data_IF_448041149573
#
_entry.id   IF_448041149573
#
_cell.length_a   1.000
_cell.length_b   1.000
_cell.length_c   1.000
_cell.angle_alpha   90.00
_cell.angle_beta   90.00
_cell.angle_gamma   90.00
#
_symmetry.space_group_name_H-M   'P 1'
#
loop_
_entity.id
_entity.type
_entity.pdbx_description
1 polymer ?
#
# COMPACT_ATOMS: atom_id res chain seq x y z
N UNK A 1 -31.23 33.03 -17.30
CA UNK A 1 -31.32 34.54 -16.65
C UNK A 1 -32.75 34.87 -16.31
N UNK A 2 -33.01 34.70 -15.05
CA UNK A 2 -34.43 35.30 -14.55
C UNK A 2 -34.44 36.07 -13.60
N UNK A 3 -34.17 37.21 -12.96
CA UNK A 3 -34.22 38.59 -12.30
C UNK A 3 -35.73 38.52 -11.50
N UNK A 4 -35.89 37.80 -10.62
CA UNK A 4 -37.20 38.39 -9.72
C UNK A 4 -37.26 39.41 -8.58
N UNK A 5 -37.56 40.75 -9.31
CA UNK A 5 -38.39 42.12 -8.44
C UNK A 5 -39.11 41.98 -7.15
N UNK A 6 -38.75 41.65 -5.90
CA UNK A 6 -39.52 42.46 -5.16
C UNK A 6 -39.72 43.38 -4.80
N UNK A 7 -40.87 44.28 -4.84
CA UNK A 7 -40.91 45.49 -4.34
C UNK A 7 -42.20 45.60 -3.13
N UNK A 8 -41.18 45.81 -1.88
CA UNK A 8 -42.21 46.02 -0.44
C UNK A 8 -42.38 47.63 -0.47
N UNK A 9 -43.72 48.40 -0.47
CA UNK A 9 -43.79 49.43 -0.41
C UNK A 9 -44.12 49.57 1.06
N UNK A 10 -43.19 50.49 1.48
CA UNK A 10 -43.50 51.73 2.34
C UNK A 10 -43.02 53.11 2.50
N UNK A 11 -44.06 53.76 3.36
CA UNK A 11 -44.45 54.95 2.62
C UNK A 11 -43.60 55.93 2.87
N UNK A 12 -43.51 56.70 1.94
CA UNK A 12 -42.15 58.27 1.84
C UNK A 12 -42.48 58.70 2.95
N UNK A 13 -41.41 59.56 3.25
CA UNK A 13 -41.04 61.17 3.41
C UNK A 13 -39.73 61.20 2.61
N UNK A 14 -39.98 62.49 1.68
CA UNK A 14 -39.21 62.88 0.89
C UNK A 14 -37.80 63.27 1.18
N UNK A 15 -37.15 62.65 0.17
CA UNK A 15 -35.57 63.22 0.09
C UNK A 15 -34.66 62.29 0.99
N UNK A 16 -34.09 61.45 0.64
CA UNK A 16 -32.89 60.56 -0.39
C UNK A 16 -32.75 59.65 -0.81
N UNK A 17 -31.79 59.29 -1.64
CA UNK A 17 -31.41 58.25 -2.44
C UNK A 17 -32.43 56.88 -2.20
N UNK A 18 -33.24 56.29 -2.99
CA UNK A 18 -33.35 54.77 -3.09
C UNK A 18 -31.69 53.86 -3.60
N UNK A 19 -31.07 53.87 -2.72
CA UNK A 19 -30.11 52.83 -3.06
C UNK A 19 -30.37 51.40 -3.59
N UNK A 20 -30.72 51.53 -4.98
CA UNK A 20 -31.61 50.36 -5.54
C UNK A 20 -30.23 48.69 -4.87
N UNK A 21 -30.10 48.06 -3.55
CA UNK A 21 -29.10 47.11 -3.52
C UNK A 21 -29.47 45.96 -4.53
N UNK A 22 -29.07 46.04 -5.84
CA UNK A 22 -28.52 45.08 -6.95
C UNK A 22 -27.73 43.60 -6.32
N UNK A 23 -27.92 42.86 -5.20
CA UNK A 23 -27.27 41.43 -5.33
C UNK A 23 -27.39 41.32 -6.55
N UNK A 24 -26.68 41.35 -7.29
CA UNK A 24 -26.21 40.18 -8.53
C UNK A 24 -24.66 39.58 -7.70
N UNK A 25 -26.14 38.52 -7.70
CA UNK A 25 -25.91 36.44 -7.53
C UNK A 25 -24.66 36.27 -8.25
N UNK A 26 -23.31 36.49 -8.32
CA UNK A 26 -22.44 35.88 -9.48
C UNK A 26 -22.25 34.54 -9.17
N UNK A 27 -23.04 33.91 -10.28
CA UNK A 27 -22.75 32.05 -10.08
C UNK A 27 -21.27 32.15 -10.46
N UNK A 28 -20.62 31.61 -9.05
CA UNK A 28 -19.54 31.52 -9.50
C UNK A 28 -19.09 30.42 -10.03
N UNK A 29 -17.73 29.78 -11.06
CA UNK A 29 -17.54 29.27 -11.57
C UNK A 29 -18.00 27.59 -10.45
N UNK A 30 -17.70 27.63 -9.59
CA UNK A 30 -17.80 26.54 -8.40
C UNK A 30 -19.45 26.51 -8.10
N UNK A 31 -20.64 27.22 -8.31
CA UNK A 31 -21.61 27.07 -8.03
C UNK A 31 -22.12 26.50 -8.97
N UNK A 32 -21.74 26.35 -10.38
CA UNK A 32 -21.77 25.45 -11.83
C UNK A 32 -21.46 24.37 -11.35
N UNK A 33 -20.19 24.27 -10.72
CA UNK A 33 -19.50 22.76 -10.58
C UNK A 33 -20.48 21.91 -9.66
N UNK A 34 -20.94 22.51 -8.77
CA UNK A 34 -21.80 21.97 -7.76
C UNK A 34 -22.95 22.05 -8.30
N UNK A 35 -23.35 22.59 -8.62
CA UNK A 35 -24.94 22.33 -9.15
C UNK A 35 -25.23 21.41 -10.52
N UNK A 36 -23.80 21.17 -11.00
CA UNK A 36 -23.67 20.27 -12.53
C UNK A 36 -23.73 18.81 -11.80
N UNK A 37 -22.79 18.63 -10.83
CA UNK A 37 -22.67 17.28 -10.12
C UNK A 37 -23.48 17.08 -9.35
N UNK A 38 -24.90 17.95 -8.76
CA UNK A 38 -26.00 17.59 -8.35
C UNK A 38 -27.12 17.17 -8.95
N UNK A 39 -27.39 17.87 -9.89
CA UNK A 39 -28.48 17.51 -11.53
C UNK A 39 -27.94 16.18 -11.76
N UNK A 40 -26.39 16.05 -11.97
CA UNK A 40 -26.39 14.67 -13.03
C UNK A 40 -26.21 13.80 -11.74
N UNK A 41 -26.44 14.17 -10.14
CA UNK A 41 -26.22 12.34 -9.63
C UNK A 41 -24.58 12.09 -9.36
N UNK A 42 -23.65 13.20 -9.77
CA UNK A 42 -22.09 12.51 -9.71
C UNK A 42 -21.52 12.80 -8.27
N UNK A 43 -20.28 11.61 -8.17
CA UNK A 43 -19.53 11.94 -6.80
C UNK A 43 -18.16 12.24 -7.52
N UNK A 44 -17.56 13.05 -6.72
CA UNK A 44 -16.04 13.57 -7.01
C UNK A 44 -15.45 12.08 -6.25
N UNK A 45 -14.64 11.99 -7.24
CA UNK A 45 -13.35 11.05 -6.56
C UNK A 45 -11.85 11.76 -6.56
N UNK A 46 -11.47 11.94 -5.29
CA UNK A 46 -9.69 12.08 -5.55
C UNK A 46 -9.26 10.72 -5.07
N UNK A 47 -8.41 10.42 -5.73
CA UNK A 47 -7.35 9.26 -5.87
C UNK A 47 -6.46 9.76 -5.18
N UNK A 48 -5.36 9.02 -4.36
CA UNK A 48 -3.61 9.47 -4.38
C UNK A 48 -3.41 10.50 -3.40
N UNK A 49 -4.81 10.84 -2.71
CA UNK A 49 -4.40 12.15 -1.69
C UNK A 49 -3.68 12.12 -1.37
N UNK A 50 -2.44 11.65 -0.55
CA UNK A 50 -1.39 11.53 -0.15
C UNK A 50 -0.14 12.01 -0.77
N UNK A 51 0.30 11.79 -2.00
CA UNK A 51 1.08 12.51 -2.72
C UNK A 51 1.06 14.07 -3.20
N UNK A 52 -0.08 14.50 -2.49
CA UNK A 52 0.19 16.20 -2.31
C UNK A 52 0.47 16.61 -1.25
N UNK A 53 1.03 17.51 -1.88
CA UNK A 53 2.06 18.44 -0.46
C UNK A 53 1.00 18.75 0.36
N UNK A 54 0.74 18.55 2.40
CA UNK A 54 0.67 19.08 3.36
C UNK A 54 -0.55 20.58 3.05
N UNK A 55 0.40 21.11 1.90
CA UNK A 55 -0.70 22.67 2.02
C UNK A 55 -1.50 22.74 0.96
N UNK A 56 -0.88 21.85 -0.13
CA UNK A 56 -2.43 21.73 -1.40
C UNK A 56 -3.64 20.66 -0.54
N UNK A 57 -2.89 19.78 0.35
CA UNK A 57 -4.02 18.84 1.09
C UNK A 57 -5.09 19.36 2.21
N UNK A 58 -4.67 20.80 3.16
CA UNK A 58 -5.34 21.72 3.89
C UNK A 58 -6.06 22.57 2.62
N UNK A 59 -5.55 22.77 1.65
CA UNK A 59 -6.54 23.74 0.44
C UNK A 59 -8.08 22.96 0.49
N UNK A 60 -7.46 22.03 -0.25
CA UNK A 60 -8.54 20.65 -0.57
C UNK A 60 -9.42 20.50 0.52
N UNK A 61 -9.27 20.59 1.76
CA UNK A 61 -9.67 20.04 2.59
C UNK A 61 -10.65 21.34 2.89
N UNK A 62 -9.76 22.36 3.06
CA UNK A 62 -11.00 23.79 3.06
C UNK A 62 -12.11 23.83 2.12
N UNK A 63 -11.48 24.16 0.86
CA UNK A 63 -12.56 23.72 -0.34
C UNK A 63 -13.61 22.82 0.04
N UNK A 64 -13.40 21.85 -0.28
CA UNK A 64 -14.78 20.30 0.04
C UNK A 64 -15.50 21.01 1.21
N UNK A 65 -15.16 21.05 2.37
CA UNK A 65 -16.03 21.81 4.14
C UNK A 65 -17.06 22.71 3.16
N UNK A 66 -16.23 23.75 2.37
CA UNK A 66 -18.03 24.39 2.25
C UNK A 66 -18.44 24.15 0.84
N UNK A 67 -18.33 23.01 0.10
CA UNK A 67 -18.97 22.49 -1.04
C UNK A 67 -19.66 21.16 -0.32
N UNK A 68 -19.56 20.10 0.52
CA UNK A 68 -19.94 19.29 1.39
C UNK A 68 -21.32 19.65 1.96
N UNK A 69 -20.87 21.46 2.80
CA UNK A 69 -22.35 22.02 3.48
C UNK A 69 -23.51 22.04 1.75
N UNK A 70 -22.66 22.52 0.93
CA UNK A 70 -24.24 22.46 -0.06
C UNK A 70 -24.55 21.15 -0.39
N UNK A 71 -24.07 19.96 -0.44
CA UNK A 71 -24.68 18.80 -0.59
C UNK A 71 -24.07 17.90 -1.50
N UNK A 72 -22.73 18.56 -1.96
CA UNK A 72 -21.21 17.76 -3.17
C UNK A 72 -21.09 16.62 -2.16
N UNK A 73 -20.80 15.85 -3.29
CA UNK A 73 -20.32 14.66 -2.38
C UNK A 73 -19.32 14.29 -2.91
N UNK A 74 -18.09 13.69 -2.18
CA UNK A 74 -16.66 13.37 -2.35
C UNK A 74 -16.62 12.25 -1.94
N UNK A 75 -15.56 11.21 -2.53
CA UNK A 75 -14.94 10.31 -1.88
C UNK A 75 -13.10 10.77 -1.95
N UNK A 76 -12.51 10.54 -1.43
CA UNK A 76 -11.29 10.19 -1.11
C UNK A 76 -10.14 9.02 -0.68
N UNK A 77 -9.44 9.11 -1.18
CA UNK A 77 -8.72 7.72 -1.48
C UNK A 77 -7.42 8.20 -0.89
N UNK A 78 -6.98 7.89 0.54
CA UNK A 78 -5.68 7.81 0.43
C UNK A 78 -4.55 6.67 1.73
N UNK A 79 -3.51 6.41 1.82
CA UNK A 79 -3.03 5.65 2.52
C UNK A 79 -2.91 6.70 4.24
N UNK A 80 -3.08 5.20 4.96
CA UNK A 80 -3.11 5.60 6.19
C UNK A 80 -1.87 6.35 6.95
N UNK A 81 -2.06 7.17 7.61
CA UNK A 81 -0.75 7.86 8.55
C UNK A 81 0.22 8.98 7.49
N UNK A 82 -0.54 9.36 6.56
CA UNK A 82 0.09 10.20 5.82
C UNK A 82 -0.23 11.29 5.38
N UNK A 83 -1.68 11.44 5.30
CA UNK A 83 -2.40 13.07 4.80
C UNK A 83 -3.61 12.93 5.11
N UNK A 84 -4.20 12.38 5.97
CA UNK A 84 -6.01 12.92 6.20
C UNK A 84 -6.12 13.31 7.30
N UNK A 85 -5.11 13.51 8.25
CA UNK A 85 -5.18 14.16 9.43
C UNK A 85 -6.00 15.55 9.08
N UNK A 86 -5.37 16.70 8.20
CA UNK A 86 -6.19 18.28 7.28
C UNK A 86 -7.71 17.60 7.20
N UNK A 87 -8.45 16.50 6.93
CA UNK A 87 -9.97 16.46 6.97
C UNK A 87 -10.75 15.54 7.89
N UNK A 88 -10.08 14.56 8.60
CA UNK A 88 -10.01 13.80 9.76
C UNK A 88 -10.74 15.11 10.74
N UNK A 89 -9.07 15.73 11.39
CA UNK A 89 -9.16 17.01 12.48
C UNK A 89 -9.59 18.08 12.51
N UNK A 90 -10.44 18.31 11.06
CA UNK A 90 -11.12 19.66 11.13
C UNK A 90 -12.47 19.48 11.83
N UNK A 91 -12.88 20.38 12.70
CA UNK A 91 -14.04 20.19 13.76
C UNK A 91 -15.44 20.53 12.54
N UNK A 92 -15.06 21.48 11.87
CA UNK A 92 -16.79 21.83 11.00
C UNK A 92 -16.93 20.36 9.56
N UNK A 93 -15.69 19.60 9.87
CA UNK A 93 -16.36 18.42 9.05
C UNK A 93 -16.99 17.51 9.88
N UNK A 94 -17.41 17.36 11.23
CA UNK A 94 -17.52 16.14 11.99
C UNK A 94 -19.25 15.83 11.95
N UNK A 95 -18.87 14.56 12.04
CA UNK A 95 -20.22 13.94 11.21
C UNK A 95 -20.49 14.15 9.93
N UNK A 96 -20.25 14.49 9.13
CA UNK A 96 -20.18 14.81 7.61
C UNK A 96 -19.37 13.79 6.94
N UNK A 97 -18.17 13.20 7.78
CA UNK A 97 -17.18 12.61 6.97
C UNK A 97 -17.46 11.30 7.54
N UNK A 98 -17.67 10.31 6.65
CA UNK A 98 -17.87 8.77 6.63
C UNK A 98 -16.36 8.28 6.06
N UNK A 99 -15.49 7.42 7.05
CA UNK A 99 -14.44 7.27 7.40
C UNK A 99 -14.45 5.62 6.70
N UNK A 100 -13.67 5.21 6.00
CA UNK A 100 -14.14 3.60 5.62
C UNK A 100 -12.27 3.04 5.49
N UNK A 101 -12.27 2.83 6.59
CA UNK A 101 -10.60 2.09 6.80
C UNK A 101 -10.55 0.50 5.94
N UNK A 102 -9.55 0.65 4.97
CA UNK A 102 -9.46 -1.33 4.33
C UNK A 102 -8.28 -1.96 4.99
N UNK A 103 -9.16 -3.04 5.82
CA UNK A 103 -7.97 -4.01 6.24
C UNK A 103 -7.06 -4.41 5.01
N UNK A 104 -6.42 -5.11 5.48
CA UNK A 104 -5.23 -6.21 4.68
C UNK A 104 -6.25 -6.66 4.27
N UNK A 105 -5.81 -7.93 3.22
CA UNK A 105 -6.22 -8.83 2.36
C UNK A 105 -5.97 -10.13 2.68
N UNK A 106 -7.23 -10.77 3.38
CA UNK A 106 -7.34 -11.97 3.61
C UNK A 106 -7.05 -12.81 2.51
N UNK A 107 -6.57 -14.27 2.94
CA UNK A 107 -5.99 -15.48 2.42
C UNK A 107 -7.55 -15.62 0.77
N UNK A 108 -8.30 -15.63 2.01
CA UNK A 108 -9.93 -16.15 1.25
C UNK A 108 -10.56 -14.91 0.44
N UNK A 109 -9.93 -13.68 0.79
CA UNK A 109 -10.40 -12.78 -0.27
C UNK A 109 -9.06 -12.65 -1.43
N UNK A 110 -8.12 -13.06 -1.55
CA UNK A 110 -7.67 -13.20 -2.27
C UNK A 110 -7.74 -14.69 -3.26
N UNK A 111 -8.19 -15.59 -2.73
CA UNK A 111 -8.77 -16.65 -3.70
C UNK A 111 -9.26 -16.09 -4.71
N UNK A 112 -10.83 -15.55 -3.81
CA UNK A 112 -11.71 -14.66 -4.76
C UNK A 112 -11.02 -14.48 -6.29
N UNK A 113 -10.13 -13.98 -6.31
CA UNK A 113 -9.08 -13.25 -6.95
C UNK A 113 -9.09 -14.55 -8.35
N UNK A 114 -8.50 -15.43 -8.32
CA UNK A 114 -8.50 -16.58 -8.61
C UNK A 114 -9.81 -17.41 -9.39
N UNK A 115 -10.71 -17.76 -8.36
CA UNK A 115 -11.79 -18.01 -8.50
C UNK A 115 -12.70 -17.63 -9.22
N UNK A 116 -12.95 -16.13 -9.34
CA UNK A 116 -13.56 -15.38 -10.39
C UNK A 116 -12.93 -15.12 -11.77
N UNK A 117 -11.63 -15.24 -11.68
CA UNK A 117 -10.26 -15.30 -12.94
C UNK A 117 -11.15 -16.47 -13.92
N UNK A 118 -10.34 -17.26 -13.13
CA UNK A 118 -10.36 -18.69 -13.89
C UNK A 118 -11.64 -19.36 -14.33
N UNK A 119 -13.15 -18.99 -13.49
CA UNK A 119 -14.12 -18.96 -14.48
C UNK A 119 -14.43 -18.41 -14.93
N UNK A 120 -14.10 -17.14 -15.60
CA UNK A 120 -14.32 -16.08 -16.64
C UNK A 120 -13.51 -16.95 -17.47
N UNK A 121 -12.50 -17.08 -17.19
CA UNK A 121 -11.64 -17.85 -18.54
C UNK A 121 -11.93 -19.87 -18.90
N UNK A 122 -12.52 -19.85 -18.43
CA UNK A 122 -13.41 -21.52 -18.35
C UNK A 122 -11.94 -22.76 -18.08
N UNK A 123 -11.51 -21.83 -16.99
CA UNK A 123 -10.09 -22.52 -16.95
C UNK A 123 -10.09 -22.74 -15.17
N UNK A 124 -10.18 -25.02 -15.16
CA UNK A 124 -10.20 -25.67 -13.89
C UNK A 124 -8.68 -25.62 -13.10
N UNK A 125 -9.27 -25.29 -12.17
CA UNK A 125 -8.07 -25.22 -11.03
C UNK A 125 -8.57 -26.03 -9.98
N UNK A 126 -7.40 -26.74 -9.38
CA UNK A 126 -7.71 -27.50 -8.13
C UNK A 126 -7.60 -26.26 -7.09
N UNK A 127 -8.53 -26.59 -5.70
CA UNK A 127 -8.55 -25.47 -4.50
C UNK A 127 -7.20 -25.09 -3.75
N UNK A 128 -6.26 -26.37 -3.42
CA UNK A 128 -4.95 -26.47 -3.25
C UNK A 128 -3.76 -25.12 -4.00
N UNK A 129 -4.06 -25.16 -5.24
CA UNK A 129 -2.96 -24.63 -6.14
C UNK A 129 -4.02 -23.14 -5.84
N UNK A 130 -5.29 -22.58 -5.73
CA UNK A 130 -5.10 -21.36 -5.19
C UNK A 130 -5.38 -21.19 -3.86
N UNK A 131 -5.33 -22.09 -2.91
CA UNK A 131 -4.54 -21.40 -1.56
C UNK A 131 -2.88 -21.98 -2.10
N UNK A 132 -2.24 -22.23 -2.50
CA UNK A 132 -0.74 -22.01 -2.94
C UNK A 132 -0.71 -20.50 -3.73
N UNK A 133 -1.62 -19.99 -4.85
CA UNK A 133 -1.15 -19.03 -5.38
C UNK A 133 -1.83 -17.91 -3.88
N UNK A 134 -2.70 -17.65 -3.52
CA UNK A 134 -2.88 -16.84 -2.40
C UNK A 134 -1.69 -16.92 -1.31
N UNK A 135 -1.49 -18.19 -0.93
CA UNK A 135 -0.40 -17.91 0.07
C UNK A 135 0.88 -16.81 -0.77
N UNK A 136 1.48 -17.44 -1.94
CA UNK A 136 2.38 -16.73 -2.60
C UNK A 136 2.32 -15.22 -2.44
N UNK A 137 1.17 -14.92 -3.03
CA UNK A 137 0.97 -13.64 -2.95
C UNK A 137 0.79 -12.38 -1.66
N UNK A 138 1.26 -13.05 -0.62
CA UNK A 138 1.59 -12.27 0.59
C UNK A 138 0.69 -11.28 0.93
N UNK A 139 -0.72 -11.55 0.91
CA UNK A 139 -1.95 -10.80 1.49
C UNK A 139 -1.45 -9.40 0.57
N UNK A 140 -1.41 -9.35 -0.67
CA UNK A 140 -1.65 -8.45 -1.92
C UNK A 140 -1.87 -8.71 -3.15
N UNK A 141 -3.29 -8.05 -3.02
CA UNK A 141 -3.86 -8.39 -4.51
C UNK A 141 -3.27 -7.82 -6.08
N UNK A 142 -2.07 -7.30 -5.84
CA UNK A 142 -1.16 -6.79 -6.83
C UNK A 142 -0.29 -7.39 -6.89
N UNK A 143 0.02 -8.80 -6.06
CA UNK A 143 0.42 -10.27 -6.34
C UNK A 143 -0.02 -10.99 -7.15
N UNK A 144 -1.26 -11.31 -6.16
CA UNK A 144 -2.03 -12.09 -6.77
C UNK A 144 -2.79 -11.90 -8.48
N UNK A 145 -3.18 -11.18 -8.55
CA UNK A 145 -3.28 -10.61 -10.22
C UNK A 145 -2.21 -11.15 -11.14
N UNK A 146 -1.11 -10.77 -11.34
CA UNK A 146 0.26 -10.92 -12.08
C UNK A 146 0.30 -12.54 -12.10
N UNK A 147 0.24 -13.29 -11.37
CA UNK A 147 0.52 -14.85 -10.74
C UNK A 147 -0.82 -15.37 -11.57
N UNK A 148 -2.20 -14.70 -11.30
CA UNK A 148 -2.94 -15.38 -11.99
C UNK A 148 -2.90 -14.88 -13.41
N UNK A 149 -2.88 -13.92 -14.09
CA UNK A 149 -3.16 -13.15 -15.27
C UNK A 149 -1.96 -14.26 -16.00
N UNK A 150 -0.45 -14.46 -15.70
CA UNK A 150 0.50 -15.43 -16.14
C UNK A 150 0.57 -16.55 -16.39
N UNK A 151 -0.56 -17.44 -15.62
CA UNK A 151 -1.28 -18.79 -15.41
C UNK A 151 -2.54 -19.01 -16.31
N UNK A 152 -3.03 -17.75 -16.80
CA UNK A 152 -4.32 -17.57 -17.60
C UNK A 152 -3.85 -17.28 -18.89
N UNK A 153 -2.57 -17.01 -19.15
CA UNK A 153 -1.85 -16.84 -20.58
C UNK A 153 -1.09 -17.64 -21.23
N UNK A 154 -1.01 -18.81 -20.40
CA UNK A 154 -0.14 -20.06 -20.83
C UNK A 154 -1.35 -20.69 -21.99
N UNK A 155 -0.58 -21.25 -23.27
CA UNK A 155 -1.41 -21.25 -24.29
C UNK A 155 -1.65 -23.20 -24.21
N UNK A 156 -3.20 -23.03 -24.82
CA UNK A 156 -3.85 -24.25 -24.75
C UNK A 156 -5.16 -24.14 -23.91
N UNK A 157 -6.23 -24.65 -24.69
CA UNK A 157 -7.54 -25.13 -24.09
C UNK A 157 -7.64 -25.11 -22.64
N UNK A 158 -6.80 -26.09 -22.49
CA UNK A 158 -6.77 -26.25 -20.75
C UNK A 158 -5.51 -26.68 -19.97
N UNK A 159 -4.79 -25.17 -19.49
CA UNK A 159 -3.49 -25.69 -19.35
C UNK A 159 -3.63 -26.36 -18.10
N UNK A 160 -2.45 -27.25 -17.71
CA UNK A 160 -2.31 -28.09 -16.87
C UNK A 160 -1.75 -27.05 -15.53
N UNK A 161 -2.64 -27.05 -14.82
CA UNK A 161 -1.59 -25.97 -13.69
C UNK A 161 -1.12 -27.15 -12.53
N UNK A 162 0.68 -26.66 -12.45
CA UNK A 162 0.95 -27.49 -11.70
C UNK A 162 1.99 -26.18 -10.73
N UNK A 163 2.18 -27.10 -9.37
CA UNK A 163 2.79 -25.81 -8.84
C UNK A 163 4.37 -25.27 -9.06
N UNK A 164 5.00 -26.17 -10.21
CA UNK A 164 5.80 -25.47 -10.79
C UNK A 164 5.25 -24.07 -12.11
N UNK A 165 4.30 -24.73 -12.17
CA UNK A 165 3.87 -23.41 -13.06
C UNK A 165 3.32 -21.95 -12.53
N UNK A 166 2.81 -22.07 -10.78
CA UNK A 166 2.53 -20.91 -9.90
C UNK A 166 4.07 -20.36 -9.67
N UNK A 167 4.93 -21.46 -9.15
CA UNK A 167 6.81 -20.46 -9.08
C UNK A 167 6.93 -20.20 -9.93
N UNK A 168 6.85 -21.13 -11.30
CA UNK A 168 7.44 -19.53 -12.98
C UNK A 168 6.39 -18.49 -12.72
N UNK A 169 5.26 -18.94 -12.59
CA UNK A 169 4.60 -17.35 -12.58
C UNK A 169 4.83 -16.11 -11.84
N UNK A 170 5.57 -16.82 -9.86
CA UNK A 170 5.90 -16.14 -9.16
C UNK A 170 7.52 -15.41 -9.65
N UNK A 171 8.32 -16.02 -10.04
CA UNK A 171 9.40 -15.84 -11.09
C UNK A 171 9.12 -14.84 -11.66
N UNK A 172 8.44 -14.71 -12.91
CA UNK A 172 8.17 -13.90 -13.71
C UNK A 172 7.68 -13.14 -13.83
N UNK A 173 6.49 -12.41 -12.43
CA UNK A 173 6.01 -11.54 -11.80
C UNK A 173 7.49 -10.70 -10.91
N UNK A 174 8.00 -11.71 -10.38
CA UNK A 174 9.56 -10.74 -9.28
C UNK A 174 10.48 -9.86 -10.71
N UNK A 175 10.54 -10.52 -11.79
CA UNK A 175 11.21 -9.52 -12.94
C UNK A 175 11.30 -8.19 -12.74
N UNK A 176 9.59 -8.09 -12.69
CA UNK A 176 9.02 -6.28 -12.76
C UNK A 176 9.05 -5.30 -11.43
N UNK A 177 10.02 -6.16 -10.62
CA UNK A 177 10.14 -5.54 -9.30
C UNK A 177 11.39 -4.98 -9.59
N UNK A 178 11.78 -3.56 -8.62
CA UNK A 178 12.99 -3.12 -8.51
C UNK A 178 14.12 -2.80 -7.61
N UNK A 179 13.34 -4.25 -6.83
CA UNK A 179 14.48 -4.13 -5.38
C UNK A 179 15.57 -4.96 -5.95
N UNK A 180 16.27 -5.09 -6.27
CA UNK A 180 17.94 -5.39 -6.55
C UNK A 180 18.66 -4.49 -5.48
N UNK A 181 18.75 -3.01 -5.58
CA UNK A 181 19.43 -2.20 -5.25
C UNK A 181 19.41 -2.18 -3.76
N UNK A 182 17.73 -2.61 -3.57
CA UNK A 182 17.56 -2.63 -2.02
C UNK A 182 18.26 -3.85 -0.97
N UNK A 183 18.13 -5.39 -2.22
CA UNK A 183 18.72 -6.21 -1.46
C UNK A 183 20.22 -6.10 -1.71
N UNK A 184 20.68 -5.56 -2.77
CA UNK A 184 22.15 -5.70 -2.39
C UNK A 184 22.77 -4.53 -1.67
N UNK A 185 22.17 -3.62 -0.83
CA UNK A 185 22.44 -2.86 0.17
C UNK A 185 22.22 -3.58 1.73
N UNK A 186 21.47 -4.12 1.44
CA UNK A 186 20.68 -4.90 2.96
C UNK A 186 22.28 -6.26 2.64
N UNK A 187 22.37 -6.79 1.77
CA UNK A 187 23.06 -8.08 2.05
C UNK A 187 24.34 -7.61 2.34
N UNK A 188 25.16 -5.87 1.62
CA UNK A 188 26.37 -5.74 1.70
C UNK A 188 26.52 -5.48 3.31
N UNK A 189 25.46 -4.56 4.05
CA UNK A 189 25.08 -4.59 5.48
C UNK A 189 26.53 -3.30 5.80
N UNK A 190 26.79 -2.65 6.81
CA UNK A 190 27.67 -1.55 7.27
C UNK A 190 29.27 -1.89 6.83
N UNK A 191 30.03 -1.16 6.54
CA UNK A 191 31.07 -0.96 6.27
C UNK A 191 31.98 -1.60 6.94
N UNK A 192 32.79 -2.69 6.53
CA UNK A 192 34.08 -3.22 7.47
C UNK A 192 35.17 -2.46 7.93
N UNK A 193 35.29 -2.34 9.07
CA UNK A 193 36.76 -1.52 9.27
C UNK A 193 37.96 -2.22 9.00
N UNK A 194 38.71 -3.01 8.14
CA UNK A 194 39.16 -3.97 7.58
C UNK A 194 39.15 -5.74 7.77
N UNK A 195 37.43 -5.68 9.27
CA UNK A 195 38.11 -6.78 9.76
C UNK A 195 36.71 -7.50 8.86
N UNK A 196 37.28 -8.91 8.59
CA UNK A 196 36.18 -10.13 7.81
C UNK A 196 34.91 -10.00 8.74
N UNK A 197 33.95 -10.05 8.23
CA UNK A 197 32.25 -10.42 8.93
C UNK A 197 32.88 -11.93 9.21
N UNK A 198 32.10 -12.30 10.53
CA UNK A 198 32.18 -13.89 10.49
C UNK A 198 30.85 -14.73 9.59
N UNK A 199 31.39 -15.61 9.41
CA UNK A 199 30.57 -16.85 8.21
C UNK A 199 30.34 -17.75 8.54
N UNK A 200 29.21 -18.46 8.87
CA UNK A 200 27.95 -19.46 9.09
C UNK A 200 28.13 -20.55 8.14
N UNK A 201 28.16 -21.63 8.14
CA UNK A 201 28.34 -22.95 7.24
C UNK A 201 26.32 -22.92 7.57
N UNK A 202 25.90 -23.46 6.04
CA UNK A 202 24.36 -23.72 5.87
C UNK A 202 23.96 -25.51 5.16
N UNK A 203 22.45 -25.75 5.90
CA UNK A 203 23.00 -27.02 5.45
C UNK A 203 22.29 -26.89 3.79
N UNK A 204 22.92 -26.16 3.22
CA UNK A 204 22.94 -26.05 1.38
C UNK A 204 24.13 -26.07 1.36
N UNK A 205 25.31 -26.49 2.01
CA UNK A 205 26.73 -26.12 1.69
C UNK A 205 27.25 -24.77 1.33
N UNK A 206 26.07 -23.74 1.45
CA UNK A 206 26.50 -22.62 1.38
C UNK A 206 27.46 -21.82 2.72
N UNK A 207 27.86 -20.68 2.43
CA UNK A 207 28.19 -20.22 3.34
C UNK A 207 28.01 -18.59 3.09
N UNK A 208 27.35 -17.72 4.54
CA UNK A 208 26.68 -16.46 4.38
C UNK A 208 27.03 -15.79 5.53
N UNK A 209 26.98 -14.51 5.93
CA UNK A 209 27.20 -13.69 6.44
C UNK A 209 26.00 -13.46 7.61
N UNK A 210 26.31 -12.61 8.75
CA UNK A 210 24.71 -12.39 9.20
C UNK A 210 23.33 -11.38 8.85
N UNK A 211 23.80 -10.77 7.68
CA UNK A 211 23.04 -10.11 7.12
C UNK A 211 22.27 -10.99 5.67
N UNK A 212 23.17 -11.47 5.54
CA UNK A 212 22.62 -12.52 3.63
C UNK A 212 22.66 -13.83 4.32
N UNK A 213 22.49 -14.03 5.81
CA UNK A 213 21.78 -15.31 6.33
C UNK A 213 20.21 -14.76 7.03
N UNK A 214 19.78 -13.98 7.40
CA UNK A 214 18.49 -13.12 7.86
C UNK A 214 18.07 -12.50 6.81
N UNK A 215 18.19 -12.07 5.51
CA UNK A 215 17.82 -12.43 4.14
C UNK A 215 17.67 -13.34 3.84
N UNK A 216 18.07 -14.49 3.72
CA UNK A 216 17.81 -16.19 3.12
C UNK A 216 16.26 -16.50 3.62
N UNK A 217 16.98 -16.50 5.35
CA UNK A 217 15.44 -16.62 6.44
C UNK A 217 14.20 -15.76 6.62
N UNK A 218 14.27 -14.43 5.69
CA UNK A 218 13.45 -13.70 5.89
C UNK A 218 12.56 -14.49 4.44
N UNK A 219 13.20 -15.14 3.50
CA UNK A 219 12.57 -15.61 2.61
C UNK A 219 11.98 -17.16 2.56
N UNK A 220 11.99 -17.85 3.48
CA UNK A 220 11.58 -18.74 3.96
C UNK A 220 10.46 -18.68 3.82
N UNK A 221 10.01 -20.27 3.42
CA UNK A 221 8.24 -20.80 3.77
C UNK A 221 8.07 -21.25 5.28
N UNK A 222 6.50 -20.62 6.15
CA UNK A 222 5.68 -20.31 5.27
C UNK A 222 6.20 -18.44 5.13
N UNK A 223 5.99 -17.76 4.08
CA UNK A 223 6.03 -15.97 4.45
C UNK A 223 5.57 -15.42 5.30
N UNK A 224 6.11 -14.52 5.76
CA UNK A 224 5.85 -13.91 7.04
C UNK A 224 5.93 -12.76 7.12
N UNK A 225 4.91 -11.56 7.05
CA UNK A 225 4.62 -10.13 7.26
C UNK A 225 5.38 -9.37 8.78
N UNK A 226 5.39 -10.38 9.39
CA UNK A 226 5.16 -9.93 10.79
C UNK A 226 6.06 -11.53 11.70
N UNK A 227 7.56 -11.56 12.16
CA UNK A 227 7.94 -11.92 12.86
C UNK A 227 8.79 -11.54 14.22
N UNK A 228 8.27 -12.20 15.20
CA UNK A 228 9.35 -12.10 16.13
C UNK A 228 10.55 -12.53 16.33
N UNK A 229 11.05 -12.20 17.09
CA UNK A 229 12.81 -13.21 17.45
C UNK A 229 12.59 -14.28 17.68
N UNK A 230 11.95 -15.04 18.43
CA UNK A 230 12.27 -16.20 18.70
C UNK A 230 11.87 -17.12 17.55
N UNK A 231 10.74 -16.76 16.72
CA UNK A 231 10.39 -17.23 14.88
C UNK A 231 11.89 -16.88 14.27
N UNK A 232 12.13 -16.02 14.04
CA UNK A 232 13.48 -15.67 13.58
C UNK A 232 14.93 -16.10 13.68
N UNK A 233 14.94 -16.33 15.02
CA UNK A 233 15.96 -17.63 15.61
C UNK A 233 15.75 -19.27 15.08
N UNK A 234 14.80 -19.51 15.33
CA UNK A 234 14.21 -20.54 15.11
C UNK A 234 14.83 -21.48 13.52
N UNK A 235 14.11 -19.94 12.99
CA UNK A 235 14.65 -19.90 11.11
C UNK A 235 16.04 -20.44 10.75
N UNK A 236 16.90 -19.12 11.62
CA UNK A 236 18.32 -19.28 11.30
C UNK A 236 18.95 -20.63 11.42
N UNK A 237 18.09 -21.04 12.97
CA UNK A 237 19.09 -22.16 13.35
C UNK A 237 18.61 -23.64 12.57
N UNK A 238 17.57 -23.91 12.30
CA UNK A 238 17.18 -24.28 11.10
C UNK A 238 17.74 -24.85 9.66
N UNK A 239 18.24 -23.50 9.94
CA UNK A 239 19.24 -23.24 8.23
C UNK A 239 21.04 -23.83 8.60
N UNK A 240 21.03 -23.73 10.25
CA UNK A 240 22.50 -23.55 10.38
C UNK A 240 23.02 -25.33 10.48
N UNK A 241 24.48 -26.03 9.64
CA UNK A 241 24.78 -26.96 9.85
C UNK A 241 25.48 -27.42 11.37
N UNK A 242 26.00 -26.29 12.15
CA UNK A 242 26.95 -26.92 13.38
C UNK A 242 27.06 -25.86 14.31
N UNK A 243 27.13 -24.19 13.70
CA UNK A 243 27.15 -23.46 14.26
C UNK A 243 26.40 -22.78 14.87
N UNK A 244 26.50 -22.02 16.13
CA UNK A 244 25.07 -21.31 17.51
C UNK A 244 25.36 -19.96 17.08
N UNK A 245 24.33 -19.23 16.17
CA UNK A 245 24.45 -17.73 16.61
C UNK A 245 23.39 -17.19 17.71
N UNK A 246 24.05 -16.35 18.77
CA UNK A 246 23.55 -15.51 19.63
C UNK A 246 22.35 -14.70 19.40
N UNK A 247 21.28 -14.97 19.89
CA UNK A 247 20.10 -13.76 19.70
C UNK A 247 20.67 -11.99 19.42
N UNK A 248 21.61 -12.05 20.52
CA UNK A 248 22.16 -10.52 20.43
C UNK A 248 22.65 -10.29 19.42
N UNK A 249 23.14 -11.09 18.44
CA UNK A 249 23.94 -10.53 17.66
C UNK A 249 22.80 -10.71 16.08
N UNK A 250 21.66 -11.30 16.16
CA UNK A 250 20.85 -10.99 14.94
C UNK A 250 20.11 -9.72 15.62
N UNK A 251 19.54 -9.62 16.75
CA UNK A 251 19.32 -7.55 17.16
C UNK A 251 20.19 -6.87 16.81
N UNK A 252 21.75 -6.64 17.00
CA UNK A 252 22.78 -5.70 16.55
C UNK A 252 22.68 -5.56 14.94
N UNK A 253 22.07 -7.19 14.65
CA UNK A 253 22.63 -6.69 13.00
C UNK A 253 21.29 -6.09 12.09
N UNK A 254 20.01 -6.07 12.88
CA UNK A 254 18.79 -5.61 12.85
C UNK A 254 18.54 -3.72 13.09
N UNK A 255 19.18 -3.61 13.92
CA UNK A 255 19.55 -2.41 14.88
C UNK A 255 20.73 -2.04 13.20
N UNK A 256 21.93 -2.25 12.96
CA UNK A 256 22.50 -1.60 11.85
C UNK A 256 21.99 -1.54 10.56
N UNK A 257 21.02 -2.45 10.12
CA UNK A 257 19.72 -2.48 8.95
C UNK A 257 19.13 -1.58 9.17
N UNK A 258 18.27 -0.47 10.46
CA UNK A 258 17.63 0.51 10.51
C UNK A 258 18.64 1.55 10.40
N UNK A 259 19.53 1.78 11.23
CA UNK A 259 20.31 3.03 11.10
C UNK A 259 20.83 3.09 9.56
N UNK A 260 21.25 1.96 8.88
CA UNK A 260 21.36 2.48 7.67
C UNK A 260 20.71 2.45 6.59
N UNK A 261 19.14 2.07 6.40
CA UNK A 261 18.18 2.61 6.17
C UNK A 261 17.98 4.18 6.28
N UNK A 262 18.25 4.37 7.21
CA UNK A 262 17.44 5.76 7.55
C UNK A 262 18.01 6.89 6.93
N UNK A 263 19.57 6.71 6.45
CA UNK A 263 20.41 7.43 5.73
C UNK A 263 19.43 7.22 3.61
N UNK A 264 18.78 6.57 3.78
CA UNK A 264 18.25 6.05 2.39
C UNK A 264 16.72 7.08 2.15
N UNK A 265 16.51 7.38 0.73
CA UNK A 265 15.05 7.51 0.79
C UNK A 265 13.84 6.39 1.00
N UNK A 266 13.02 6.89 0.83
CA UNK A 266 11.19 5.85 0.85
C UNK A 266 11.37 4.57 0.64
N UNK A 267 12.35 4.36 -0.79
CA UNK A 267 12.25 2.95 -1.63
C UNK A 267 12.81 2.18 -0.63
N UNK A 268 13.25 2.12 0.59
CA UNK A 268 14.71 1.30 1.15
C UNK A 268 13.69 1.31 2.28
N UNK A 269 12.87 1.56 2.94
CA UNK A 269 11.98 1.38 4.24
C UNK A 269 11.28 0.18 3.78
N UNK A 270 11.76 -1.22 3.42
CA UNK A 270 10.86 -2.28 3.33
C UNK A 270 10.77 -2.91 4.45
N UNK A 271 10.85 -2.69 5.63
CA UNK A 271 11.10 -3.36 6.75
C UNK A 271 10.98 -2.40 7.68
N UNK A 272 10.41 -2.70 8.71
CA UNK A 272 10.39 -1.86 10.13
C UNK A 272 10.88 -3.18 11.76
N UNK A 273 11.69 -3.10 12.65
CA UNK A 273 12.07 -3.87 13.32
C UNK A 273 11.80 -2.83 14.61
N UNK A 274 10.97 -3.49 15.63
CA UNK A 274 10.16 -2.92 17.10
C UNK A 274 9.61 -3.70 17.66
N UNK A 275 9.67 -3.28 19.30
CA UNK A 275 9.49 -4.48 19.92
C UNK A 275 9.85 -5.85 20.19
N UNK A 276 10.66 -6.09 19.73
CA UNK A 276 11.83 -7.64 19.39
C UNK A 276 10.73 -7.86 17.91
N UNK A 277 9.77 -7.31 16.98
CA UNK A 277 9.09 -7.46 15.81
C UNK A 277 9.63 -6.99 14.87
N UNK A 278 10.77 -7.86 13.77
CA UNK A 278 10.49 -7.11 12.50
C UNK A 278 8.87 -7.27 11.64
N UNK A 279 8.65 -5.68 11.22
CA UNK A 279 7.40 -5.84 10.05
C UNK A 279 7.61 -5.55 9.09
N UNK A 280 7.38 -6.22 8.10
CA UNK A 280 7.44 -5.83 6.31
C UNK A 280 6.77 -5.06 6.32
N UNK A 281 7.23 -4.47 5.70
CA UNK A 281 6.44 -2.73 5.27
C UNK A 281 5.53 -3.18 4.02
N UNK A 282 6.15 -3.65 3.13
CA UNK A 282 6.22 -3.61 1.22
C UNK A 282 6.18 -5.69 1.51
N UNK A 283 4.89 -5.81 0.93
CA UNK A 283 4.88 -6.90 0.86
C UNK A 283 5.32 -7.32 -0.36
N UNK A 284 5.64 -6.50 -1.51
CA UNK A 284 6.20 -7.13 -2.79
C UNK A 284 7.89 -6.96 -2.76
N UNK A 285 8.37 -6.17 -1.53
CA UNK A 285 9.87 -6.70 -0.97
C UNK A 285 9.52 -8.03 -0.90
N UNK A 286 9.06 -9.06 0.16
CA UNK A 286 8.93 -9.88 0.70
C UNK A 286 9.18 -10.87 -0.28
N UNK A 287 7.80 -10.83 -1.22
CA UNK A 287 8.16 -11.21 -2.62
C UNK A 287 9.04 -11.60 -3.52
N UNK A 288 9.51 -10.53 -3.69
CA UNK A 288 11.07 -10.40 -4.38
C UNK A 288 12.00 -11.07 -3.45
N UNK A 289 12.06 -11.31 -1.90
CA UNK A 289 13.12 -11.79 -1.35
C UNK A 289 13.10 -13.36 -2.13
N UNK A 290 11.83 -13.64 -2.23
CA UNK A 290 11.77 -15.42 -2.25
C UNK A 290 12.24 -15.74 -3.58
N UNK A 291 11.19 -14.76 -4.41
CA UNK A 291 11.45 -15.64 -6.08
C UNK A 291 12.71 -14.26 -6.97
N UNK A 292 13.23 -13.44 -6.48
CA UNK A 292 14.64 -13.32 -7.09
C UNK A 292 15.83 -14.33 -6.37
N UNK A 293 16.51 -14.55 -7.36
CA UNK A 293 17.43 -15.86 -6.79
C UNK A 293 18.62 -14.78 -5.69
N UNK A 294 18.25 -15.02 -4.51
CA UNK A 294 19.35 -14.41 -3.63
C UNK A 294 20.42 -15.25 -3.12
#
# INVERSE_FOLDING_TARGET
MNAQISEENMDLSENEQRATIVKKNFFGNKDKVIKYFKENHKVFVLDDFHYASSEIQYDIACQLKEVIRMGFKAVIISLPYRSDDAIRLNPDLTGRISVIEIEPWKSQELQEIARKGFQALKISVDEELIEKMALESIHSPQLMQPICLNIGLLPGDNPEISVDVIEDSCRFTCTNLSYGDVVRVLKAGPPTRGQRRLRYNLTDKSQRDVYSLILKVLADNPPLVEIDMEELLQRILKNLDSNKIAMQKVKDALKNWQKMLADYGPMYQVFEWKDDVIHIQDNLFLFYLRWSSI
#
